data_IF_860494747783
#
_entry.id   IF_860494747783
#
_cell.length_a   1.000
_cell.length_b   1.000
_cell.length_c   1.000
_cell.angle_alpha   90.00
_cell.angle_beta   90.00
_cell.angle_gamma   90.00
#
_symmetry.space_group_name_H-M   'P 1'
#
loop_
_entity.id
_entity.type
_entity.pdbx_description
1 polymer ?
#
# COMPACT_ATOMS: atom_id res chain seq x y z
N UNK A 1 5.56 18.95 0.16
CA UNK A 1 4.17 19.47 0.86
C UNK A 1 3.09 18.71 0.19
N UNK A 2 2.49 18.52 1.70
CA UNK A 2 1.36 17.74 1.66
C UNK A 2 -0.40 18.89 0.64
N UNK A 3 -0.42 18.31 -0.06
CA UNK A 3 -1.90 19.34 -0.56
C UNK A 3 -3.16 19.27 0.66
N UNK A 4 -3.36 20.22 1.00
CA UNK A 4 -4.90 20.12 2.56
C UNK A 4 -6.35 19.54 1.15
N UNK A 5 -6.77 18.83 1.86
CA UNK A 5 -8.43 18.70 1.14
C UNK A 5 -9.54 19.94 0.93
N UNK A 6 -9.53 20.72 1.63
CA UNK A 6 -10.59 21.38 2.17
C UNK A 6 -10.80 22.72 1.12
N UNK A 7 -9.49 22.59 0.29
CA UNK A 7 -9.68 24.09 -0.64
C UNK A 7 -9.22 23.70 -2.43
N UNK A 8 -9.86 22.92 -2.85
CA UNK A 8 -9.61 22.11 -3.97
C UNK A 8 -9.07 22.75 -4.86
N UNK A 9 -10.12 23.81 -5.19
CA UNK A 9 -9.87 25.08 -6.28
C UNK A 9 -8.54 25.70 -6.43
N UNK A 10 -8.05 26.17 -4.62
CA UNK A 10 -6.78 26.77 -4.82
C UNK A 10 -5.74 25.83 -5.34
N UNK A 11 -5.83 24.46 -5.04
CA UNK A 11 -4.50 23.49 -4.81
C UNK A 11 -4.61 23.16 -6.62
N UNK A 12 -5.29 23.31 -7.06
CA UNK A 12 -5.43 22.95 -8.75
C UNK A 12 -5.26 24.92 -9.27
N UNK A 13 -5.51 25.51 -8.70
CA UNK A 13 -4.57 26.32 -9.37
C UNK A 13 -3.41 27.30 -9.15
N UNK A 14 -2.78 26.72 -7.88
CA UNK A 14 -1.28 26.86 -7.53
C UNK A 14 -0.63 26.12 -8.46
N UNK A 15 -1.35 24.28 -8.44
CA UNK A 15 -0.70 23.29 -9.42
C UNK A 15 -0.30 23.71 -10.35
N UNK A 16 -1.30 24.65 -11.11
CA UNK A 16 -1.10 24.72 -12.69
C UNK A 16 -0.07 25.97 -12.99
N UNK A 17 -0.42 26.92 -12.03
CA UNK A 17 1.02 27.79 -11.64
C UNK A 17 2.60 27.34 -11.60
N UNK A 18 2.21 26.02 -10.77
CA UNK A 18 4.22 25.79 -11.04
C UNK A 18 3.97 24.28 -11.46
N UNK A 19 3.22 24.10 -12.84
CA UNK A 19 3.47 23.31 -13.67
C UNK A 19 3.21 22.09 -13.68
N UNK A 20 2.40 21.47 -12.76
CA UNK A 20 2.05 20.01 -12.06
C UNK A 20 3.17 19.53 -10.64
N UNK A 21 4.19 20.30 -10.58
CA UNK A 21 5.15 20.30 -9.79
C UNK A 21 5.31 19.41 -8.77
N UNK A 22 3.62 19.84 -8.08
CA UNK A 22 3.01 19.44 -6.84
C UNK A 22 2.49 17.57 -7.29
N UNK A 23 2.61 17.01 -6.46
CA UNK A 23 1.69 15.89 -5.69
C UNK A 23 0.36 15.97 -5.85
N UNK A 24 -1.14 16.02 -6.11
CA UNK A 24 -2.33 16.35 -5.04
C UNK A 24 -2.64 14.88 -4.56
N UNK A 25 -2.98 15.54 -3.39
CA UNK A 25 -3.59 14.29 -2.51
C UNK A 25 -4.96 14.56 -2.13
N UNK A 26 -5.60 12.57 -2.74
CA UNK A 26 -6.63 12.39 -2.22
C UNK A 26 -6.61 11.40 -1.53
N UNK A 27 -6.07 11.59 0.07
CA UNK A 27 -6.18 10.62 0.94
C UNK A 27 -7.34 10.37 1.80
N UNK A 28 -8.00 9.04 1.25
CA UNK A 28 -9.09 8.79 1.98
C UNK A 28 -9.30 8.04 3.40
N UNK A 29 -8.15 6.93 3.27
CA UNK A 29 -7.84 6.02 4.37
C UNK A 29 -8.90 4.92 4.29
N UNK A 30 -10.19 5.03 3.99
CA UNK A 30 -11.31 4.51 3.81
C UNK A 30 -12.13 5.07 3.33
N UNK A 31 -13.06 4.16 2.02
CA UNK A 31 -14.00 4.90 1.69
C UNK A 31 -15.71 4.16 2.61
N UNK A 32 -15.50 2.99 2.87
CA UNK A 32 -16.85 2.39 3.74
C UNK A 32 -17.10 3.63 4.70
N UNK A 33 -18.91 3.66 4.58
CA UNK A 33 -19.36 4.31 5.62
C UNK A 33 -19.42 4.09 6.84
N UNK A 34 -19.43 2.55 7.00
CA UNK A 34 -19.15 2.21 8.35
C UNK A 34 -17.82 2.78 9.31
N UNK A 35 -16.91 2.81 8.42
CA UNK A 35 -15.18 2.76 8.77
C UNK A 35 -15.55 4.26 9.09
N UNK A 36 -16.03 4.95 8.36
CA UNK A 36 -15.78 6.79 8.14
C UNK A 36 -16.30 7.24 9.64
N UNK A 37 -17.42 6.42 9.63
CA UNK A 37 -18.22 7.27 10.79
C UNK A 37 -17.65 6.95 12.64
N UNK A 38 -17.51 5.17 12.24
CA UNK A 38 -16.19 4.98 13.64
C UNK A 38 -14.73 5.69 13.89
N UNK A 39 -14.06 6.38 12.67
CA UNK A 39 -13.08 7.44 12.81
C UNK A 39 -13.81 8.35 12.39
N UNK A 40 -15.08 8.98 12.93
CA UNK A 40 -15.11 10.76 13.08
C UNK A 40 -15.23 11.77 11.71
N UNK A 41 -14.85 10.49 10.54
CA UNK A 41 -14.01 11.25 9.43
C UNK A 41 -15.12 11.73 7.86
N UNK A 42 -15.01 12.69 7.31
CA UNK A 42 -15.49 12.91 6.40
C UNK A 42 -14.82 12.73 4.99
N UNK A 43 -15.35 12.15 3.92
CA UNK A 43 -14.18 12.03 2.97
C UNK A 43 -14.81 12.73 1.96
N UNK A 44 -14.24 12.85 0.55
CA UNK A 44 -14.63 13.48 -0.42
C UNK A 44 -15.37 12.01 -1.06
N UNK A 45 -16.51 12.91 -1.76
CA UNK A 45 -17.55 11.41 -2.68
C UNK A 45 -16.55 10.72 -3.70
N UNK A 46 -16.77 9.91 -4.06
CA UNK A 46 -16.35 8.90 -5.29
C UNK A 46 -16.24 10.14 -6.59
N UNK A 47 -17.07 10.59 -6.83
CA UNK A 47 -17.17 11.51 -8.13
C UNK A 47 -15.81 12.91 -7.76
N UNK A 48 -16.00 13.18 -6.55
CA UNK A 48 -14.99 13.96 -6.12
C UNK A 48 -13.95 13.61 -6.50
N UNK A 49 -13.50 12.11 -6.22
CA UNK A 49 -11.82 12.04 -6.30
C UNK A 49 -11.56 11.55 -7.80
N UNK A 50 -12.66 11.13 -8.62
CA UNK A 50 -12.59 10.93 -10.10
C UNK A 50 -12.27 12.49 -11.05
N UNK A 51 -12.71 13.38 -10.53
CA UNK A 51 -12.46 14.76 -10.51
C UNK A 51 -11.27 15.18 -10.25
N UNK A 52 -11.08 15.44 -9.15
CA UNK A 52 -9.53 15.06 -8.61
C UNK A 52 -8.47 14.81 -9.48
N UNK A 53 -8.55 13.25 -9.95
CA UNK A 53 -7.58 12.57 -10.69
C UNK A 53 -7.71 13.18 -12.00
N UNK A 54 -8.58 13.25 -12.45
CA UNK A 54 -8.51 13.95 -14.11
C UNK A 54 -8.67 15.47 -14.17
N UNK A 55 -8.08 16.14 -12.89
CA UNK A 55 -7.75 17.66 -12.85
C UNK A 55 -6.44 17.47 -12.72
N UNK A 56 -6.06 16.68 -11.57
CA UNK A 56 -4.21 16.17 -11.99
C UNK A 56 -3.86 15.71 -13.11
N UNK A 57 -4.49 14.83 -13.96
CA UNK A 57 -3.87 14.10 -14.94
C UNK A 57 -3.80 15.80 -16.52
N UNK A 58 -4.49 16.36 -16.75
CA UNK A 58 -5.39 17.71 -17.24
C UNK A 58 -3.47 18.62 -16.99
N UNK A 59 -3.12 18.83 -15.98
CA UNK A 59 -2.42 19.80 -15.13
C UNK A 59 -0.78 19.32 -15.69
N UNK A 60 -0.67 17.84 -15.63
CA UNK A 60 0.55 16.61 -15.71
C UNK A 60 1.46 16.96 -14.45
N UNK A 61 0.07 16.88 -13.67
CA UNK A 61 0.42 16.77 -11.90
C UNK A 61 0.24 15.37 -11.78
N UNK A 62 0.87 14.70 -10.28
CA UNK A 62 0.72 13.31 -10.02
C UNK A 62 -0.18 13.39 -8.77
N UNK A 63 -1.08 12.19 -9.02
CA UNK A 63 -1.82 12.32 -7.61
C UNK A 63 -1.69 11.05 -7.01
N UNK A 64 -2.24 11.17 -5.69
CA UNK A 64 -1.80 9.79 -4.87
C UNK A 64 -3.23 9.97 -3.82
N UNK A 65 -3.42 8.71 -3.06
CA UNK A 65 -4.02 8.52 -2.10
C UNK A 65 -3.66 7.60 -1.06
N UNK A 66 -4.15 7.98 0.19
CA UNK A 66 -3.51 7.08 1.28
C UNK A 66 -4.75 6.24 2.03
N UNK A 67 -4.69 5.19 1.81
CA UNK A 67 -5.40 3.87 2.33
C UNK A 67 -4.78 3.30 3.69
N UNK A 68 -5.98 3.26 4.69
CA UNK A 68 -5.21 2.59 5.88
C UNK A 68 -6.23 0.94 6.15
N UNK A 69 -5.62 0.13 6.33
CA UNK A 69 -5.71 -1.12 6.87
C UNK A 69 -5.82 -1.44 8.09
N UNK A 70 -6.97 -1.99 8.32
CA UNK A 70 -7.96 -2.21 9.90
C UNK A 70 -7.85 -1.01 10.45
N UNK A 71 -8.49 -0.07 10.41
CA UNK A 71 -9.45 0.91 10.61
C UNK A 71 -10.45 -0.01 11.98
N UNK A 72 -11.22 0.90 12.51
CA UNK A 72 -12.19 0.48 13.04
C UNK A 72 -13.59 0.08 12.53
N UNK A 73 -13.78 -1.03 12.36
CA UNK A 73 -14.88 -1.34 11.01
C UNK A 73 -14.73 -1.74 10.11
N UNK A 74 -12.94 -1.60 9.69
CA UNK A 74 -12.62 -2.55 8.17
C UNK A 74 -13.23 -3.91 8.37
N UNK A 75 -12.88 -4.08 7.08
CA UNK A 75 -13.35 -5.74 7.17
C UNK A 75 -11.79 -5.98 5.61
N UNK A 76 -11.66 -7.08 4.98
CA UNK A 76 -11.45 -7.48 3.66
C UNK A 76 -12.17 -7.38 2.65
N UNK A 77 -13.14 -7.14 2.48
CA UNK A 77 -14.37 -6.59 1.50
C UNK A 77 -14.53 -4.73 1.36
N UNK A 78 -14.23 -4.01 2.65
CA UNK A 78 -14.42 -2.86 2.99
C UNK A 78 -12.70 -2.11 2.19
N UNK A 79 -11.90 -3.41 2.46
CA UNK A 79 -10.65 -2.51 2.07
C UNK A 79 -10.36 -2.94 0.37
N UNK A 80 -10.68 -3.92 0.33
CA UNK A 80 -10.62 -3.84 -1.42
C UNK A 80 -11.36 -2.84 -2.20
N UNK A 81 -12.85 -2.56 -1.69
CA UNK A 81 -13.31 -2.04 -2.24
C UNK A 81 -13.28 -0.48 -2.28
N UNK A 82 -12.19 0.27 -1.00
CA UNK A 82 -11.69 1.50 -1.20
C UNK A 82 -10.48 1.33 -2.10
N UNK A 83 -9.59 0.58 -2.17
CA UNK A 83 -8.61 0.61 -2.95
C UNK A 83 -9.14 -0.23 -4.91
N UNK A 84 -10.05 -0.62 -4.96
CA UNK A 84 -10.69 -0.72 -6.21
C UNK A 84 -10.98 1.04 -6.90
N UNK A 85 -11.76 1.66 -6.30
CA UNK A 85 -12.58 2.58 -6.32
C UNK A 85 -11.58 3.83 -6.30
N UNK A 86 -10.31 3.59 -5.51
CA UNK A 86 -9.38 4.94 -5.86
C UNK A 86 -8.63 4.30 -7.31
N UNK A 87 -8.24 3.25 -7.51
CA UNK A 87 -7.67 2.88 -8.66
C UNK A 87 -8.60 2.81 -10.25
N UNK A 88 -9.89 3.00 -9.85
CA UNK A 88 -10.97 3.20 -10.79
C UNK A 88 -10.96 4.72 -11.36
N UNK A 89 -11.01 5.16 -10.32
CA UNK A 89 -10.74 7.46 -10.28
C UNK A 89 -9.36 7.70 -10.95
N UNK A 90 -8.74 6.80 -11.07
CA UNK A 90 -7.42 7.12 -11.61
C UNK A 90 -6.06 8.04 -11.48
N UNK A 91 -5.88 7.52 -10.14
CA UNK A 91 -5.14 7.83 -9.14
C UNK A 91 -3.54 7.55 -9.67
N UNK A 92 -2.63 8.20 -9.77
CA UNK A 92 -1.64 7.73 -9.99
C UNK A 92 -0.73 6.37 -8.85
N UNK A 93 -1.24 6.56 -7.82
CA UNK A 93 -0.21 5.96 -6.92
C UNK A 93 -1.01 5.95 -5.95
N UNK A 94 -1.00 4.67 -4.96
CA UNK A 94 -1.47 4.16 -3.49
C UNK A 94 -0.72 3.72 -2.53
N UNK A 95 -0.80 4.85 -1.29
CA UNK A 95 0.10 4.61 -0.24
C UNK A 95 -0.90 3.56 0.99
N UNK A 96 -0.44 2.25 0.99
CA UNK A 96 -1.32 1.59 1.83
C UNK A 96 -0.60 1.51 2.74
N UNK A 97 -1.09 1.79 4.17
CA UNK A 97 -0.56 1.95 5.39
C UNK A 97 -1.51 0.79 5.99
N UNK A 98 -0.84 0.24 7.40
CA UNK A 98 -1.15 -0.35 8.83
C UNK A 98 -1.91 0.71 9.13
N UNK A 99 -2.81 0.10 9.83
CA UNK A 99 -3.39 0.58 11.24
C UNK A 99 -2.49 1.09 12.83
N UNK A 100 -2.16 2.39 12.59
CA UNK A 100 -0.73 2.31 14.21
C UNK A 100 -1.44 2.89 14.84
N UNK A 101 -1.79 2.33 15.91
CA UNK A 101 -2.45 2.83 17.05
C UNK A 101 -1.69 4.09 18.46
N UNK A 102 -1.62 5.00 17.71
CA UNK A 102 -1.16 6.15 18.22
C UNK A 102 -1.19 6.25 20.02
N UNK A 103 -0.64 6.83 20.99
CA UNK A 103 -0.35 6.93 21.71
C UNK A 103 -1.43 8.55 22.31
N UNK A 104 -2.11 8.32 23.32
CA UNK A 104 -3.17 9.33 23.29
C UNK A 104 -4.24 9.54 21.94
N UNK A 105 -4.33 8.98 21.68
CA UNK A 105 -5.50 8.68 20.97
C UNK A 105 -6.75 8.16 21.14
N UNK A 106 -7.76 8.27 20.87
CA UNK A 106 -9.26 7.95 21.11
C UNK A 106 -9.29 6.25 20.60
N UNK A 107 -8.48 5.72 19.76
CA UNK A 107 -8.29 4.80 19.45
C UNK A 107 -7.08 3.61 20.46
N UNK A 108 -6.62 4.52 21.19
CA UNK A 108 -5.60 3.62 22.00
C UNK A 108 -6.03 3.83 23.17
N UNK A 109 -7.58 3.90 23.64
CA UNK A 109 -8.18 3.74 24.54
C UNK A 109 -8.49 2.17 24.72
N UNK A 110 -8.54 2.19 25.60
CA UNK A 110 -9.06 0.39 26.47
C UNK A 110 -10.69 0.39 25.54
N UNK A 111 -11.20 1.29 26.07
CA UNK A 111 -12.54 1.06 25.05
C UNK A 111 -12.87 0.76 23.98
N UNK A 112 -12.32 1.76 23.64
CA UNK A 112 -12.31 1.84 22.12
C UNK A 112 -11.80 -0.03 21.01
N UNK A 113 -10.49 -0.23 21.90
CA UNK A 113 -9.68 -1.58 21.75
C UNK A 113 -10.86 -2.57 21.75
N UNK A 114 -11.74 -2.60 23.31
CA UNK A 114 -12.84 -3.29 23.79
C UNK A 114 -13.95 -3.26 22.37
N UNK A 115 -14.21 -1.99 22.33
CA UNK A 115 -15.48 -2.35 21.48
C UNK A 115 -15.82 -2.56 19.88
N UNK A 116 -14.19 -2.62 19.68
CA UNK A 116 -14.09 -3.24 18.02
C UNK A 116 -13.00 -4.09 17.68
N UNK A 117 -12.69 -5.15 19.26
CA UNK A 117 -12.30 -6.19 19.31
C UNK A 117 -10.97 -6.03 18.42
N UNK A 118 -10.20 -5.00 18.87
CA UNK A 118 -8.75 -4.75 17.94
C UNK A 118 -7.68 -5.88 18.64
N UNK A 119 -7.06 -6.53 18.05
CA UNK A 119 -5.23 -7.35 18.43
C UNK A 119 -4.11 -6.65 18.24
N UNK A 120 -3.98 -5.63 19.15
CA UNK A 120 -2.65 -5.47 18.15
C UNK A 120 -1.42 -5.82 18.73
N UNK A 121 -0.27 -5.73 18.21
CA UNK A 121 1.04 -6.27 18.19
C UNK A 121 2.01 -5.45 17.63
N UNK A 122 2.96 -5.63 17.94
CA UNK A 122 4.02 -4.46 18.46
C UNK A 122 5.04 -5.06 17.61
N UNK A 123 5.71 -3.72 16.94
CA UNK A 123 7.24 -4.08 15.92
C UNK A 123 8.15 -2.67 15.84
N UNK A 124 9.33 -2.92 15.56
CA UNK A 124 10.22 -1.51 15.51
C UNK A 124 10.45 -1.00 14.62
N UNK A 125 9.45 0.63 14.71
CA UNK A 125 9.13 1.60 13.98
C UNK A 125 10.51 1.47 13.00
N UNK A 126 9.99 1.08 11.02
CA UNK A 126 10.99 1.45 10.40
C UNK A 126 12.30 2.58 10.57
N UNK A 127 12.83 2.66 10.68
CA UNK A 127 14.19 3.57 10.66
C UNK A 127 14.48 4.57 11.79
N UNK A 128 13.23 4.12 13.20
CA UNK A 128 13.61 4.73 14.28
C UNK A 128 14.40 4.21 15.77
N UNK A 129 15.16 4.13 14.96
CA UNK A 129 16.56 2.96 16.04
C UNK A 129 17.47 3.81 15.57
N UNK A 130 18.81 3.74 16.90
CA UNK A 130 20.16 3.90 16.68
C UNK A 130 20.73 3.97 17.68
N UNK A 131 21.93 3.93 18.01
CA UNK A 131 22.82 3.56 19.13
C UNK A 131 23.79 5.18 19.40
N UNK A 132 23.21 5.82 20.69
CA UNK A 132 23.88 6.76 21.05
C UNK A 132 25.24 7.04 21.75
N UNK A 133 26.07 8.22 21.73
CA UNK A 133 26.21 8.19 23.10
C UNK A 133 26.12 9.54 23.92
N UNK A 134 25.62 9.07 25.19
CA UNK A 134 25.46 10.15 26.35
C UNK A 134 26.47 10.35 26.86
N UNK A 135 26.98 11.40 27.54
CA UNK A 135 27.91 11.66 29.07
C UNK A 135 28.91 10.25 28.92
N UNK A 136 29.27 10.00 28.02
CA UNK A 136 30.45 8.78 27.67
C UNK A 136 30.09 7.51 27.58
N UNK A 137 28.83 7.17 28.07
CA UNK A 137 27.70 5.83 27.71
C UNK A 137 27.23 5.09 26.63
N UNK A 138 26.89 4.41 26.05
CA UNK A 138 25.93 4.05 24.71
C UNK A 138 24.94 3.61 25.09
N UNK A 139 23.93 4.55 24.68
CA UNK A 139 22.77 4.08 24.69
C UNK A 139 21.70 4.22 23.55
N UNK A 140 21.11 2.84 23.78
CA UNK A 140 20.60 2.64 22.53
C UNK A 140 19.05 2.78 22.80
N UNK A 141 18.84 3.27 21.57
CA UNK A 141 17.31 4.17 21.73
C UNK A 141 16.44 3.44 20.16
N UNK A 142 15.25 2.61 20.40
CA UNK A 142 14.58 2.28 19.46
C UNK A 142 12.85 2.84 19.71
N UNK A 143 12.01 2.73 18.46
CA UNK A 143 11.10 3.36 18.79
C UNK A 143 9.99 2.48 18.40
N UNK A 144 9.06 1.39 19.26
CA UNK A 144 8.03 0.77 19.29
C UNK A 144 6.74 0.88 18.98
N UNK A 145 6.26 1.12 17.94
CA UNK A 145 4.76 1.05 17.48
C UNK A 145 3.64 -0.39 17.32
N UNK A 146 2.45 -0.02 17.76
CA UNK A 146 1.75 -0.86 18.02
C UNK A 146 0.78 -0.74 16.90
N UNK A 147 0.54 -2.07 16.28
CA UNK A 147 -0.46 -2.37 14.82
C UNK A 147 -1.38 -3.07 15.16
N UNK A 148 -2.75 -2.41 14.80
CA UNK A 148 -3.96 -3.18 14.58
C UNK A 148 -3.59 -4.51 13.29
N UNK A 149 -3.57 -5.71 13.77
CA UNK A 149 -3.65 -6.83 12.59
C UNK A 149 -4.75 -7.35 13.32
N UNK A 150 -6.07 -7.71 13.77
CA UNK A 150 -7.06 -8.02 13.42
C UNK A 150 -8.24 -7.37 14.49
N UNK A 151 -9.59 -7.50 13.98
CA UNK A 151 -10.60 -7.09 14.90
C UNK A 151 -12.20 -7.48 15.04
N UNK A 152 -13.42 -7.58 15.14
CA UNK A 152 -14.52 -7.95 15.22
C UNK A 152 -14.74 -8.57 13.53
N UNK A 153 -14.41 -7.27 13.26
CA UNK A 153 -14.87 -7.47 11.14
C UNK A 153 -13.66 -7.68 10.29
N UNK A 154 -12.33 -7.60 10.45
CA UNK A 154 -10.70 -8.17 10.12
C UNK A 154 -10.39 -9.67 10.66
N UNK A 155 -10.34 -10.80 10.26
CA UNK A 155 -9.78 -11.84 10.57
C UNK A 155 -7.65 -11.36 10.21
N UNK A 156 -6.95 -12.18 11.29
CA UNK A 156 -5.93 -12.05 10.92
C UNK A 156 -5.13 -12.59 9.86
N UNK A 157 -6.10 -13.70 9.12
CA UNK A 157 -6.14 -13.89 7.83
C UNK A 157 -6.41 -13.11 6.63
N UNK A 158 -7.09 -12.45 6.88
CA UNK A 158 -7.86 -11.61 5.73
C UNK A 158 -6.74 -10.42 5.58
N UNK A 159 -6.20 -9.40 7.21
CA UNK A 159 -4.99 -8.66 7.69
C UNK A 159 -4.13 -9.26 6.52
N UNK A 160 -3.30 -10.60 7.11
CA UNK A 160 -2.51 -11.10 6.06
C UNK A 160 -2.61 -11.51 4.04
N UNK A 161 -4.37 -11.87 3.87
CA UNK A 161 -4.48 -11.31 2.45
C UNK A 161 -4.64 -9.93 1.53
N UNK A 162 -5.22 -8.81 3.12
CA UNK A 162 -4.64 -7.36 2.57
C UNK A 162 -3.23 -6.79 2.50
N UNK A 163 -2.62 -7.64 3.30
CA UNK A 163 -1.21 -7.03 3.07
C UNK A 163 -0.41 -7.85 1.57
N UNK A 164 -0.84 -9.18 1.53
CA UNK A 164 -0.43 -9.76 -0.01
C UNK A 164 -1.00 -8.82 -1.43
N UNK A 165 -2.08 -8.26 -0.99
CA UNK A 165 -2.81 -7.44 -2.37
C UNK A 165 -1.69 -5.89 -2.45
N UNK A 166 -1.02 -5.82 -1.00
CA UNK A 166 -0.47 -4.41 -1.32
C UNK A 166 0.79 -4.71 -1.90
N UNK A 167 1.25 -5.44 -2.04
CA UNK A 167 2.81 -6.03 -2.37
C UNK A 167 2.17 -5.97 -3.76
N UNK A 168 1.20 -6.59 -4.36
CA UNK A 168 0.94 -6.73 -6.07
C UNK A 168 0.64 -5.25 -6.61
N UNK A 169 -0.37 -4.77 -5.66
CA UNK A 169 -0.38 -3.11 -6.05
C UNK A 169 1.04 -2.04 -6.32
N UNK A 170 1.65 -2.64 -5.04
CA UNK A 170 3.23 -1.46 -5.01
C UNK A 170 3.77 -1.81 -6.42
N UNK A 171 4.02 -3.37 -6.91
CA UNK A 171 4.45 -3.63 -8.22
C UNK A 171 4.23 -3.24 -9.68
N UNK A 172 2.80 -3.91 -9.64
CA UNK A 172 2.15 -3.97 -11.09
C UNK A 172 1.18 -2.55 -10.89
N UNK A 173 1.13 -1.50 -10.16
CA UNK A 173 0.37 -0.71 -9.89
C UNK A 173 0.84 0.87 -9.98
N UNK A 174 1.80 1.17 -8.33
CA UNK A 174 2.62 1.71 -8.56
C UNK A 174 3.87 2.17 -9.14
N UNK A 175 4.46 2.98 -9.27
CA UNK A 175 5.95 3.01 -9.40
C UNK A 175 6.13 3.03 -11.03
N UNK A 176 5.22 3.03 -11.68
CA UNK A 176 5.44 2.96 -12.94
C UNK A 176 5.77 2.23 -13.95
N UNK A 177 6.02 0.91 -13.40
CA UNK A 177 6.63 -0.01 -13.77
C UNK A 177 5.93 -0.91 -15.24
N UNK A 178 4.59 -0.73 -15.04
CA UNK A 178 3.80 -1.38 -16.13
C UNK A 178 2.85 -0.07 -16.53
N UNK A 179 3.54 1.18 -16.74
CA UNK A 179 2.71 2.39 -16.91
C UNK A 179 2.47 2.48 -18.73
N UNK A 180 2.99 1.77 -19.54
CA UNK A 180 2.28 1.70 -20.93
C UNK A 180 1.52 0.69 -20.98
N UNK A 181 1.70 0.01 -20.26
CA UNK A 181 -0.40 -1.21 -20.41
C UNK A 181 -1.04 -0.58 -19.32
N UNK A 182 -1.17 0.13 -18.39
CA UNK A 182 -2.09 0.80 -17.33
C UNK A 182 -2.59 1.95 -18.50
N UNK A 183 -2.12 2.62 -19.67
CA UNK A 183 -2.44 3.84 -20.30
C UNK A 183 -2.60 3.12 -21.46
N UNK A 184 -2.80 1.60 -22.00
CA UNK A 184 -3.64 0.81 -22.94
C UNK A 184 -4.43 0.36 -22.61
N UNK A 185 -5.16 0.50 -20.94
CA UNK A 185 -5.91 -0.03 -20.53
C UNK A 185 -6.96 1.53 -20.28
N UNK A 186 -6.28 2.30 -19.83
CA UNK A 186 -7.18 3.47 -19.91
C UNK A 186 -8.15 4.31 -21.28
N UNK A 187 -7.20 3.72 -22.38
CA UNK A 187 -7.60 3.66 -23.75
C UNK A 187 -8.33 3.11 -24.14
N UNK A 188 -8.44 1.51 -24.03
CA UNK A 188 -9.36 1.08 -24.23
C UNK A 188 -10.79 0.51 -23.64
N UNK A 189 -10.64 1.34 -22.12
CA UNK A 189 -11.83 1.68 -21.11
C UNK A 189 -11.62 0.10 -20.24
N UNK A 190 -10.46 -0.32 -20.54
CA UNK A 190 -10.78 -1.54 -20.03
C UNK A 190 -10.39 -1.48 -18.05
N UNK A 191 -10.95 -2.55 -16.86
CA UNK A 191 -11.10 -1.92 -15.64
C UNK A 191 -9.33 -2.54 -15.61
N UNK A 192 -8.57 -1.44 -14.46
CA UNK A 192 -7.63 -1.53 -14.02
C UNK A 192 -7.70 -2.90 -12.66
N UNK A 193 -8.34 -2.32 -12.19
CA UNK A 193 -8.55 -3.31 -10.92
C UNK A 193 -9.02 -5.30 -11.39
N UNK A 194 -10.25 -4.89 -12.63
CA UNK A 194 -10.06 -6.54 -12.96
C UNK A 194 -8.80 -7.08 -13.34
N UNK A 195 -7.75 -6.26 -14.61
CA UNK A 195 -6.53 -6.48 -14.14
C UNK A 195 -6.16 -7.30 -13.02
N UNK A 196 -5.96 -6.48 -12.18
CA UNK A 196 -5.19 -6.64 -10.46
C UNK A 196 -5.90 -7.85 -10.20
N UNK A 197 -7.24 -8.12 -10.05
CA UNK A 197 -7.67 -9.10 -9.50
C UNK A 197 -7.48 -10.49 -10.45
N UNK A 198 -7.00 -10.53 -11.55
CA UNK A 198 -6.64 -11.72 -12.26
C UNK A 198 -5.36 -11.90 -11.98
N UNK A 199 -4.44 -10.87 -11.71
CA UNK A 199 -3.07 -11.41 -11.35
C UNK A 199 -3.22 -11.86 -9.78
N UNK A 200 -4.14 -11.29 -9.12
CA UNK A 200 -4.07 -11.97 -7.80
C UNK A 200 -4.21 -13.67 -7.52
N UNK A 201 -5.13 -14.31 -8.81
CA UNK A 201 -5.75 -15.66 -8.62
C UNK A 201 -5.09 -16.57 -9.87
N UNK A 202 -4.03 -15.81 -10.44
CA UNK A 202 -2.80 -16.58 -11.64
C UNK A 202 -2.06 -16.81 -10.67
N UNK A 203 -1.34 -18.14 -10.74
CA UNK A 203 -0.13 -19.37 -10.54
C UNK A 203 1.21 -18.08 -10.81
N UNK A 204 1.85 -17.97 -9.50
CA UNK A 204 2.72 -17.37 -9.52
C UNK A 204 4.18 -17.70 -10.46
N UNK A 205 5.05 -17.46 -10.88
CA UNK A 205 6.15 -17.73 -11.83
C UNK A 205 7.18 -18.17 -10.06
N UNK A 206 8.31 -19.00 -10.11
CA UNK A 206 8.89 -19.76 -9.17
C UNK A 206 9.44 -18.25 -8.23
N UNK A 207 10.24 -17.58 -8.83
CA UNK A 207 11.09 -16.69 -8.08
C UNK A 207 10.79 -15.77 -7.60
N UNK A 208 9.07 -14.80 -8.41
CA UNK A 208 7.87 -14.27 -7.70
C UNK A 208 7.31 -14.70 -6.43
N UNK A 209 6.73 -16.15 -6.78
CA UNK A 209 6.44 -16.82 -5.40
C UNK A 209 6.93 -16.73 -4.62
N UNK A 210 8.32 -17.55 -4.44
CA UNK A 210 9.48 -17.38 -3.12
C UNK A 210 9.39 -15.76 -2.66
N UNK A 211 9.45 -14.96 -3.36
CA UNK A 211 9.61 -13.63 -2.83
C UNK A 211 8.38 -13.61 -1.94
N UNK A 212 6.84 -13.70 -2.94
CA UNK A 212 5.43 -13.50 -2.24
C UNK A 212 5.08 -14.48 -0.95
N UNK A 213 6.19 -15.55 -0.47
CA UNK A 213 6.05 -16.04 0.48
C UNK A 213 7.02 -15.50 1.55
N UNK A 214 8.36 -15.04 1.45
CA UNK A 214 9.17 -14.44 2.32
C UNK A 214 8.46 -12.95 2.43
N UNK A 215 7.87 -12.33 1.55
CA UNK A 215 7.16 -11.13 2.30
C UNK A 215 5.89 -11.58 3.40
N UNK A 216 4.74 -12.70 3.31
CA UNK A 216 4.25 -13.07 4.03
C UNK A 216 4.46 -13.58 5.31
N UNK A 217 5.98 -14.52 5.07
CA UNK A 217 6.54 -14.61 6.42
C UNK A 217 7.20 -13.73 7.27
N UNK A 218 8.05 -13.31 6.50
CA UNK A 218 8.53 -11.43 7.35
C UNK A 218 6.99 -10.74 7.94
N UNK A 219 5.99 -10.69 7.13
CA UNK A 219 5.16 -9.83 8.06
C UNK A 219 4.30 -10.50 8.99
N UNK A 220 4.12 -11.74 9.14
CA UNK A 220 4.60 -12.43 10.01
C UNK A 220 5.40 -12.37 11.68
N UNK A 221 6.60 -12.50 10.94
CA UNK A 221 7.71 -12.31 12.35
C UNK A 221 7.73 -10.91 12.65
N UNK A 222 7.55 -9.94 11.78
CA UNK A 222 8.35 -8.82 12.66
C UNK A 222 7.39 -8.29 13.97
N UNK A 223 6.27 -9.16 14.11
CA UNK A 223 5.27 -9.02 15.05
C UNK A 223 5.01 -9.79 16.36
N UNK A 224 5.44 -8.59 17.27
CA UNK A 224 5.69 -9.11 18.85
C UNK A 224 4.38 -9.16 19.42
N UNK A 225 3.98 -10.12 20.31
CA UNK A 225 2.66 -10.03 21.12
C UNK A 225 3.33 -8.69 21.93
N UNK A 226 4.30 -8.76 23.01
CA UNK A 226 4.88 -8.51 24.35
C UNK A 226 5.70 -7.21 23.63
N UNK A 227 5.32 -6.20 24.19
CA UNK A 227 6.40 -4.55 23.87
C UNK A 227 7.69 -5.05 24.42
N UNK A 228 7.49 -5.79 25.83
CA UNK A 228 8.66 -5.35 26.84
C UNK A 228 9.76 -6.71 25.94
N UNK A 229 9.03 -7.72 25.36
CA UNK A 229 10.40 -8.86 24.96
C UNK A 229 10.79 -8.25 23.67
N UNK A 230 9.79 -7.39 23.24
CA UNK A 230 10.69 -7.17 21.93
C UNK A 230 11.60 -5.83 22.23
N UNK A 231 11.32 -5.03 23.19
CA UNK A 231 12.63 -4.38 24.04
C UNK A 231 13.83 -4.50 24.65
N UNK A 232 13.67 -6.14 25.24
CA UNK A 232 14.39 -6.74 26.07
C UNK A 232 14.69 -7.66 24.67
N UNK A 233 14.93 -7.76 23.17
CA UNK A 233 15.24 -8.70 22.31
C UNK A 233 16.11 -7.16 21.78
N UNK A 234 15.96 -5.82 21.45
CA UNK A 234 16.27 -4.86 20.71
C UNK A 234 17.42 -4.10 21.80
N UNK A 235 17.54 -4.75 22.87
CA UNK A 235 18.84 -4.23 23.87
C UNK A 235 20.04 -5.41 24.42
N UNK A 236 19.48 -6.51 23.18
CA UNK A 236 20.71 -7.47 23.26
C UNK A 236 22.16 -7.34 22.31
N UNK A 237 23.33 -7.47 22.76
CA UNK A 237 24.34 -6.94 21.83
C UNK A 237 23.97 -7.47 20.41
N UNK A 238 24.78 -6.49 19.59
CA UNK A 238 24.61 -6.24 18.52
C UNK A 238 23.46 -6.00 18.26
N UNK A 239 22.09 -6.35 18.38
CA UNK A 239 20.91 -6.29 17.67
C UNK A 239 20.68 -5.12 16.93
N UNK A 240 20.48 -3.85 17.64
CA UNK A 240 20.54 -2.58 17.29
C UNK A 240 21.60 -2.47 16.18
N UNK A 241 22.73 -3.00 16.23
CA UNK A 241 23.33 -2.09 15.05
C UNK A 241 23.35 -3.53 13.60
N UNK A 242 22.56 -4.71 13.56
CA UNK A 242 21.40 -5.31 12.73
C UNK A 242 20.41 -4.84 11.98
N UNK A 243 19.58 -4.07 12.70
CA UNK A 243 18.81 -2.61 12.14
C UNK A 243 19.38 -1.61 11.81
N UNK A 244 20.33 -0.48 12.19
CA UNK A 244 21.42 -0.12 11.44
C UNK A 244 21.91 -0.45 10.51
N UNK A 245 22.32 -1.76 9.88
CA UNK A 245 22.33 -2.03 8.91
C UNK A 245 22.15 -2.53 7.56
N UNK A 246 21.07 -3.03 8.54
CA UNK A 246 19.64 -2.96 7.12
C UNK A 246 19.32 -4.44 7.30
N UNK A 247 19.93 -5.54 8.68
CA UNK A 247 18.98 -6.61 8.27
C UNK A 247 17.44 -7.31 9.27
N UNK A 248 17.47 -5.94 9.69
CA UNK A 248 15.94 -5.92 10.42
C UNK A 248 15.49 -4.46 10.06
N UNK A 249 14.10 -4.71 10.46
CA UNK A 249 13.53 -3.45 10.88
C UNK A 249 13.17 -2.59 9.19
N UNK A 250 13.36 -3.16 8.33
CA UNK A 250 13.12 -2.62 7.08
C UNK A 250 11.51 -2.80 6.63
N UNK A 251 11.35 -1.55 6.02
CA UNK A 251 9.52 -1.53 5.49
C UNK A 251 9.64 -2.81 4.28
N UNK A 252 9.41 -3.60 4.62
CA UNK A 252 8.84 -5.52 4.30
C UNK A 252 8.53 -4.84 2.55
N UNK A 253 7.48 -3.91 2.39
CA UNK A 253 6.90 -3.87 0.88
C UNK A 253 7.76 -3.40 -0.06
N UNK A 254 8.87 -2.15 0.58
CA UNK A 254 9.59 -1.52 -0.05
C UNK A 254 11.17 -2.61 -0.34
N UNK A 255 11.44 -3.63 0.59
CA UNK A 255 11.98 -4.26 0.95
C UNK A 255 12.52 -5.70 -0.32
N UNK A 256 10.82 -5.91 -0.04
CA UNK A 256 10.08 -7.38 -1.25
C UNK A 256 9.81 -6.76 -2.61
N UNK A 257 9.59 -5.80 -2.89
CA UNK A 257 9.56 -4.54 -4.30
C UNK A 257 10.82 -4.81 -4.59
N UNK A 258 11.50 -4.60 -4.29
CA UNK A 258 13.06 -4.27 -4.48
C UNK A 258 13.55 -5.77 -5.21
N UNK A 259 13.58 -6.76 -3.93
CA UNK A 259 13.89 -8.04 -4.62
C UNK A 259 13.26 -8.61 -5.96
N UNK A 260 11.96 -8.47 -5.96
CA UNK A 260 11.07 -8.91 -7.06
C UNK A 260 11.60 -8.50 -7.97
N UNK A 261 11.90 -7.13 -8.12
CA UNK A 261 12.04 -6.29 -9.64
C UNK A 261 13.77 -6.53 -9.87
N UNK A 262 14.58 -7.05 -9.13
CA UNK A 262 15.79 -7.74 -9.41
C UNK A 262 16.22 -9.00 -9.59
N UNK A 263 15.30 -9.68 -8.81
CA UNK A 263 15.20 -11.00 -9.28
C UNK A 263 14.52 -11.69 -10.10
N UNK A 264 12.87 -11.51 -10.02
CA UNK A 264 11.70 -12.18 -10.91
C UNK A 264 10.98 -11.44 -11.83
N UNK A 265 11.73 -10.07 -12.29
CA UNK A 265 11.38 -9.40 -13.57
C UNK A 265 10.89 -9.98 -14.68
N UNK A 266 11.04 -11.14 -14.70
CA UNK A 266 10.88 -11.92 -15.67
C UNK A 266 9.44 -12.37 -15.45
N UNK A 267 8.66 -13.22 -14.45
CA UNK A 267 7.87 -13.60 -13.97
C UNK A 267 6.86 -12.40 -13.66
N UNK A 268 7.19 -11.28 -13.05
CA UNK A 268 6.47 -9.99 -13.14
C UNK A 268 5.40 -9.60 -13.94
N UNK A 269 6.54 -9.69 -15.74
CA UNK A 269 6.07 -9.56 -17.35
C UNK A 269 4.93 -10.42 -17.49
N UNK A 270 5.57 -11.96 -17.04
CA UNK A 270 4.66 -12.76 -17.90
C UNK A 270 3.27 -13.14 -17.24
N UNK A 271 3.33 -12.90 -15.98
CA UNK A 271 2.17 -12.38 -15.05
C UNK A 271 1.07 -11.01 -15.67
N UNK A 272 2.12 -10.25 -15.87
CA UNK A 272 1.52 -8.79 -16.36
C UNK A 272 0.64 -9.13 -17.92
N UNK A 273 1.35 -9.69 -18.70
CA UNK A 273 1.09 -10.57 -19.73
C UNK A 273 0.07 -11.46 -19.89
N UNK A 274 -0.04 -12.53 -19.16
CA UNK A 274 -1.08 -13.29 -19.20
C UNK A 274 -2.02 -12.41 -18.77
N UNK A 275 -2.45 -11.86 -17.41
CA UNK A 275 -3.41 -11.03 -17.10
C UNK A 275 -3.71 -10.39 -17.80
N UNK A 276 -3.44 -9.73 -18.71
CA UNK A 276 -3.62 -8.59 -19.97
C UNK A 276 -4.56 -9.25 -21.18
N UNK A 277 -3.89 -10.53 -21.53
CA UNK A 277 -4.51 -11.26 -22.33
C UNK A 277 -5.48 -11.47 -21.97
N UNK A 278 -5.87 -12.12 -20.48
CA UNK A 278 -7.37 -12.71 -20.04
C UNK A 278 -8.17 -11.26 -19.85
N UNK A 279 -7.76 -9.87 -18.98
CA UNK A 279 -8.68 -9.10 -19.53
C UNK A 279 -9.02 -8.79 -21.12
N UNK A 280 -8.34 -8.25 -22.17
CA UNK A 280 -8.82 -8.70 -23.38
C UNK A 280 -9.91 -9.45 -23.90
N UNK A 281 -9.80 -11.01 -23.75
CA UNK A 281 -10.73 -11.69 -24.15
C UNK A 281 -11.54 -11.69 -23.07
N UNK A 282 -11.94 -11.57 -22.07
CA UNK A 282 -13.31 -10.94 -21.46
C UNK A 282 -14.05 -9.67 -22.10
N UNK A 283 -13.14 -8.66 -22.47
CA UNK A 283 -13.87 -7.52 -23.00
C UNK A 283 -13.74 -7.75 -24.74
N UNK A 284 -13.76 -8.89 -25.49
CA UNK A 284 -13.92 -8.99 -26.88
C UNK A 284 -13.07 -8.62 -27.80
N UNK A 285 -11.68 -7.96 -27.37
CA UNK A 285 -10.83 -7.05 -28.00
C UNK A 285 -9.47 -7.98 -28.14
N UNK A 286 -9.45 -9.25 -28.14
CA UNK A 286 -8.16 -10.42 -28.31
C UNK A 286 -7.70 -10.49 -29.40
N UNK A 287 -7.76 -8.95 -30.35
CA UNK A 287 -7.10 -9.31 -31.60
C UNK A 287 -5.23 -9.38 -31.83
N UNK A 288 -4.67 -9.72 -32.65
CA UNK A 288 -3.44 -10.32 -32.72
C UNK A 288 -2.84 -9.08 -32.72
N UNK A 289 -3.17 -7.69 -33.36
CA UNK A 289 -2.08 -6.37 -32.75
C UNK A 289 -2.91 -6.05 -31.19
N UNK A 290 -3.71 -6.08 -30.58
CA UNK A 290 -3.82 -5.50 -29.47
C UNK A 290 -3.02 -6.99 -28.40
N UNK A 291 -2.62 -8.05 -28.63
CA UNK A 291 -1.82 -9.25 -27.59
C UNK A 291 -0.52 -8.67 -28.07
N UNK A 292 0.12 -8.24 -29.66
CA UNK A 292 1.59 -7.87 -29.66
C UNK A 292 1.72 -6.59 -29.00
N UNK A 293 0.59 -5.59 -29.32
CA UNK A 293 0.64 -4.34 -28.50
C UNK A 293 0.89 -4.66 -26.94
N UNK A 294 0.17 -5.37 -25.92
CA UNK A 294 0.58 -5.92 -24.64
C UNK A 294 2.05 -6.51 -24.53
N UNK A 295 2.17 -7.21 -25.50
CA UNK A 295 3.45 -8.04 -25.27
C UNK A 295 4.51 -6.84 -25.45
N UNK A 296 4.63 -5.73 -26.54
CA UNK A 296 5.50 -4.80 -25.87
C UNK A 296 5.54 -3.80 -25.06
N UNK A 297 4.39 -4.01 -24.67
CA UNK A 297 4.08 -3.04 -23.19
C UNK A 297 4.72 -3.93 -22.30
N UNK A 298 5.01 -4.95 -22.14
CA UNK A 298 5.04 -6.05 -20.77
C UNK A 298 7.10 -5.89 -20.87
N UNK A 299 7.64 -6.12 -22.17
CA UNK A 299 8.74 -6.22 -22.17
C UNK A 299 9.78 -4.96 -22.51
N UNK A 300 9.17 -3.44 -21.74
CA UNK A 300 10.32 -2.69 -21.61
C UNK A 300 10.88 -2.17 -19.86
N UNK A 301 11.11 -3.44 -19.41
CA UNK A 301 11.68 -3.33 -18.21
C UNK A 301 13.12 -3.20 -18.06
#
# INVERSE_FOLDING_TARGET
VATGKNVKHRILETSKIIGGALRLSGSVQSLDPQVQENIKRKNISAEGLMDLALSASEIGANSYSEIILGLPGDSKKAHFNTIKTVIEAGFNSLYLFQLMILPGSEMSTLESVKKYGMEIKHRILPRCYGNFKVKGEEVVSAEIEQICVSSNTLSYDDYLSCRSLHLIITLFYNDGIFSSLLKFFSIKKLSIWRWIEILKDLKFGKDFQEISNQFTDATRNELWENPDDLWNFVRKEGVVKKYIDGELGNNLLFTHKSMAIVRAVDDLSDLAHEAAEKILKENGINSQENINFVSECVKYH
#
